data_IF_311576961102
#
_entry.id   IF_311576961102
#
_cell.length_a   1.000
_cell.length_b   1.000
_cell.length_c   1.000
_cell.angle_alpha   90.00
_cell.angle_beta   90.00
_cell.angle_gamma   90.00
#
_symmetry.space_group_name_H-M   'P 1'
#
loop_
_entity.id
_entity.type
_entity.pdbx_description
1 polymer ?
#
# COMPACT_ATOMS: atom_id res chain seq x y z
N UNK A 1 17.95 3.58 4.91
CA UNK A 1 18.90 2.69 4.15
C UNK A 1 17.63 2.76 3.08
N UNK A 2 18.51 3.35 1.95
CA UNK A 2 17.56 3.43 0.46
C UNK A 2 16.26 2.36 -0.01
N UNK A 3 16.77 1.16 0.18
CA UNK A 3 16.29 0.04 -0.57
C UNK A 3 15.03 0.28 -0.31
N UNK A 4 14.00 0.22 0.70
CA UNK A 4 12.56 0.25 1.37
C UNK A 4 12.39 1.48 1.53
N UNK A 5 12.94 2.69 0.61
CA UNK A 5 11.91 3.77 0.98
C UNK A 5 11.95 4.72 -0.18
N UNK A 6 10.43 4.51 -0.86
CA UNK A 6 9.97 4.19 -2.07
C UNK A 6 9.35 3.11 -2.54
N UNK A 7 9.55 3.73 -3.78
CA UNK A 7 8.83 2.11 -4.75
C UNK A 7 10.19 0.88 -4.52
N UNK A 8 9.88 -0.13 -4.53
CA UNK A 8 10.27 -1.31 -3.91
C UNK A 8 9.60 -2.86 -4.88
N UNK A 9 10.06 -3.50 -5.28
CA UNK A 9 9.31 -5.11 -5.74
C UNK A 9 9.90 -6.30 -4.78
N UNK A 10 9.04 -6.82 -4.84
CA UNK A 10 9.45 -8.48 -3.98
C UNK A 10 11.08 -8.75 -4.78
N UNK A 11 10.84 -8.67 -6.05
CA UNK A 11 12.25 -9.22 -7.05
C UNK A 11 13.16 -8.90 -6.82
N UNK A 12 13.41 -6.92 -6.45
CA UNK A 12 14.32 -6.57 -6.36
C UNK A 12 14.99 -6.68 -5.01
N UNK A 13 14.04 -5.92 -3.51
CA UNK A 13 14.10 -5.99 -2.47
C UNK A 13 14.44 -7.47 -1.71
N UNK A 14 13.63 -8.45 -1.87
CA UNK A 14 13.67 -9.51 -0.96
C UNK A 14 15.10 -9.93 -1.16
N UNK A 15 16.56 -10.20 -1.85
CA UNK A 15 17.63 -10.45 -2.07
C UNK A 15 18.28 -9.77 -0.99
N UNK A 16 18.37 -8.56 -1.08
CA UNK A 16 18.88 -7.80 0.07
C UNK A 16 18.22 -7.18 1.30
N UNK A 17 16.87 -7.84 1.73
CA UNK A 17 15.99 -7.75 3.22
C UNK A 17 16.76 -9.28 3.71
N UNK A 18 16.86 -10.29 3.00
CA UNK A 18 17.56 -11.51 2.93
C UNK A 18 18.57 -11.80 3.49
N UNK A 19 19.87 -11.01 2.95
CA UNK A 19 21.46 -10.91 3.36
C UNK A 19 21.57 -10.33 4.54
N UNK A 20 20.33 -9.43 4.90
CA UNK A 20 20.45 -8.51 6.51
C UNK A 20 20.28 -9.68 7.43
N UNK A 21 20.02 -10.95 7.04
CA UNK A 21 19.83 -11.87 8.36
C UNK A 21 19.75 -11.77 9.70
N UNK A 22 18.67 -10.85 9.57
CA UNK A 22 18.21 -10.77 10.87
C UNK A 22 17.05 -11.47 11.32
N UNK A 23 17.27 -12.34 12.09
CA UNK A 23 16.02 -13.18 12.66
C UNK A 23 15.33 -12.23 13.88
N UNK A 24 13.92 -12.88 13.96
CA UNK A 24 13.28 -12.17 15.12
C UNK A 24 13.69 -12.65 16.35
N UNK A 25 13.34 -11.64 17.52
CA UNK A 25 13.61 -12.06 18.86
C UNK A 25 12.27 -11.38 19.80
N UNK A 26 12.26 -12.27 21.00
CA UNK A 26 11.29 -11.79 21.87
C UNK A 26 12.13 -10.71 22.77
N UNK A 27 10.93 -9.87 23.17
CA UNK A 27 11.64 -8.62 24.01
C UNK A 27 10.18 -8.70 24.75
N UNK A 28 10.85 -8.64 26.37
CA UNK A 28 9.89 -9.10 27.60
C UNK A 28 9.80 -7.95 28.21
N UNK A 29 11.04 -7.08 28.22
CA UNK A 29 11.15 -6.10 29.15
C UNK A 29 10.53 -5.01 28.90
N UNK A 30 9.75 -3.52 29.58
CA UNK A 30 10.03 -2.34 29.33
C UNK A 30 11.56 -1.54 28.69
N UNK A 31 11.22 -0.91 27.94
CA UNK A 31 12.39 -0.32 27.33
C UNK A 31 12.80 0.95 28.50
N UNK A 32 14.39 1.74 28.64
CA UNK A 32 14.48 2.71 29.41
C UNK A 32 15.33 3.98 27.85
N UNK A 33 14.92 5.22 28.13
CA UNK A 33 15.86 6.39 27.39
C UNK A 33 17.15 6.28 27.92
N UNK A 34 17.91 6.42 27.11
CA UNK A 34 19.50 6.58 27.82
C UNK A 34 20.41 7.40 26.46
N UNK A 35 21.11 8.19 27.13
CA UNK A 35 22.37 9.20 25.95
C UNK A 35 23.61 8.51 25.84
N UNK A 36 23.60 8.59 24.70
CA UNK A 36 25.25 8.26 24.06
C UNK A 36 25.89 8.58 25.20
N UNK A 37 26.97 7.54 25.78
CA UNK A 37 28.24 7.45 26.22
C UNK A 37 29.54 8.19 25.45
N UNK A 38 30.24 8.95 26.23
CA UNK A 38 31.38 9.25 25.20
C UNK A 38 31.71 8.41 25.11
N UNK A 39 32.60 8.31 23.82
CA UNK A 39 33.26 7.12 22.61
C UNK A 39 32.21 6.00 22.44
N UNK A 40 31.12 6.14 22.76
CA UNK A 40 30.35 4.94 22.37
C UNK A 40 30.02 4.60 20.82
N UNK A 41 30.34 3.23 20.12
CA UNK A 41 29.84 3.15 19.34
C UNK A 41 28.84 2.76 19.16
N UNK A 42 27.76 3.60 17.90
CA UNK A 42 26.51 3.13 17.82
C UNK A 42 26.43 1.61 17.81
N UNK A 43 24.99 1.53 18.22
CA UNK A 43 25.11 -0.14 18.41
C UNK A 43 24.69 -0.85 17.12
N UNK A 44 24.74 -1.97 16.81
CA UNK A 44 24.94 -3.19 15.85
C UNK A 44 23.47 -3.83 15.95
N UNK A 45 22.83 -3.69 14.86
CA UNK A 45 21.08 -4.57 15.49
C UNK A 45 21.89 -6.16 14.66
N UNK A 46 21.50 -7.22 15.31
CA UNK A 46 21.75 -8.38 15.25
C UNK A 46 20.54 -9.64 14.94
N UNK A 47 19.58 -8.68 15.96
CA UNK A 47 18.17 -9.64 15.72
C UNK A 47 16.80 -8.56 15.60
N UNK A 48 15.81 -8.53 15.54
CA UNK A 48 14.39 -7.59 15.49
C UNK A 48 13.53 -8.18 16.40
N UNK A 49 13.29 -6.92 16.89
CA UNK A 49 12.40 -7.70 18.41
C UNK A 49 10.85 -6.83 17.39
N UNK A 50 9.67 -7.63 18.45
CA UNK A 50 8.44 -7.28 17.86
C UNK A 50 7.53 -6.12 17.69
N UNK A 51 7.32 -6.73 16.38
CA UNK A 51 6.78 -5.02 15.76
C UNK A 51 6.03 -4.15 16.47
N UNK A 52 5.01 -4.67 17.31
CA UNK A 52 4.49 -3.41 18.80
C UNK A 52 5.52 -2.76 19.52
N UNK A 53 6.59 -3.76 19.96
CA UNK A 53 7.48 -3.14 20.19
C UNK A 53 8.68 -1.76 20.37
N UNK A 54 9.00 -2.49 18.86
CA UNK A 54 9.34 -1.02 18.10
C UNK A 54 8.57 -0.11 18.12
N UNK A 55 7.40 -0.53 17.68
CA UNK A 55 6.50 1.14 17.34
C UNK A 55 5.99 1.51 18.37
N UNK A 56 5.49 1.29 19.47
CA UNK A 56 5.63 1.89 20.96
C UNK A 56 6.81 2.30 21.68
N UNK A 57 7.91 1.79 20.93
CA UNK A 57 9.30 2.86 21.66
C UNK A 57 9.30 3.82 20.33
N UNK A 58 9.27 3.91 19.20
CA UNK A 58 9.21 4.87 18.15
C UNK A 58 8.18 5.97 18.93
N UNK A 59 6.96 6.00 18.89
CA UNK A 59 5.93 6.69 19.22
C UNK A 59 6.64 7.27 21.01
N UNK A 60 6.86 6.61 21.77
CA UNK A 60 7.12 7.58 23.04
C UNK A 60 8.62 7.99 22.78
N UNK A 61 9.87 7.66 21.93
CA UNK A 61 10.53 8.76 21.74
C UNK A 61 9.76 10.05 20.86
N UNK A 62 9.24 9.61 19.84
CA UNK A 62 8.76 10.94 19.28
C UNK A 62 8.09 11.88 20.21
N UNK A 63 7.29 11.21 21.28
CA UNK A 63 6.38 12.45 22.28
C UNK A 63 7.38 12.49 23.02
N UNK A 64 8.31 12.28 23.38
CA UNK A 64 9.66 12.82 24.26
C UNK A 64 10.17 13.73 23.75
N UNK A 65 10.27 14.09 22.35
CA UNK A 65 11.47 14.93 21.30
C UNK A 65 12.94 13.92 21.79
N UNK A 66 12.97 12.37 22.10
CA UNK A 66 14.12 11.84 22.34
C UNK A 66 14.79 11.36 21.45
N UNK A 67 14.63 11.55 19.86
CA UNK A 67 15.16 10.87 18.58
C UNK A 67 16.36 10.69 18.58
N UNK A 68 17.26 11.57 19.03
CA UNK A 68 18.87 11.03 19.00
C UNK A 68 19.17 10.70 20.22
N UNK A 69 18.62 9.86 21.12
CA UNK A 69 18.71 9.17 22.21
C UNK A 69 18.75 7.43 22.05
N UNK A 70 18.91 7.15 22.63
CA UNK A 70 18.96 5.10 22.65
C UNK A 70 18.05 4.65 23.45
N UNK A 71 17.11 3.86 22.59
CA UNK A 71 16.39 2.61 23.38
C UNK A 71 17.47 1.84 23.79
N UNK A 72 16.65 1.17 25.31
CA UNK A 72 17.18 0.26 25.68
C UNK A 72 16.57 -1.07 26.16
N UNK A 73 16.81 -2.40 25.64
CA UNK A 73 15.71 -3.56 27.01
C UNK A 73 16.93 -4.12 27.25
N UNK A 74 16.84 -4.59 27.89
CA UNK A 74 18.17 -5.10 29.09
C UNK A 74 18.40 -6.76 28.23
N UNK A 75 17.03 -7.52 27.67
CA UNK A 75 17.43 -8.80 27.07
C UNK A 75 17.40 -8.59 25.85
N UNK A 76 17.79 -7.23 25.23
CA UNK A 76 18.38 -6.82 23.41
C UNK A 76 19.29 -6.28 23.62
N UNK A 77 19.46 -5.09 24.53
CA UNK A 77 20.68 -4.21 23.90
C UNK A 77 20.20 -2.83 23.69
N UNK A 78 20.86 -2.24 23.18
CA UNK A 78 20.42 -0.78 22.69
C UNK A 78 20.24 -0.39 20.94
N UNK A 79 19.33 0.31 20.28
CA UNK A 79 18.82 0.40 19.05
C UNK A 79 18.84 1.89 19.18
N UNK A 80 19.06 2.69 18.03
CA UNK A 80 18.78 4.20 17.67
C UNK A 80 17.65 4.35 16.73
N UNK A 81 16.80 5.87 17.29
CA UNK A 81 15.54 5.40 16.43
C UNK A 81 15.68 5.42 14.92
N UNK A 82 16.62 5.44 13.96
CA UNK A 82 17.06 5.47 12.87
C UNK A 82 17.04 4.14 12.71
N UNK A 83 17.82 3.23 13.72
CA UNK A 83 17.79 1.51 13.65
C UNK A 83 16.05 0.72 13.78
N UNK A 84 15.48 1.49 14.46
CA UNK A 84 13.78 1.22 14.85
C UNK A 84 13.03 1.26 13.69
N UNK A 85 13.23 2.64 12.98
CA UNK A 85 12.53 2.63 11.52
C UNK A 85 13.27 2.03 10.75
N UNK A 86 14.44 1.19 10.51
CA UNK A 86 14.61 0.68 9.83
C UNK A 86 14.52 -0.89 9.81
N UNK A 87 14.54 -1.39 11.12
CA UNK A 87 13.84 -2.74 11.61
C UNK A 87 12.04 -2.61 11.10
N UNK A 88 11.15 -1.99 11.44
CA UNK A 88 9.65 -1.45 11.08
C UNK A 88 9.77 -1.70 9.50
N UNK A 89 10.68 -0.83 8.68
CA UNK A 89 10.75 -1.26 7.33
C UNK A 89 10.79 -2.86 6.63
N UNK A 90 11.89 -3.43 7.38
CA UNK A 90 12.43 -4.49 6.81
C UNK A 90 11.29 -5.94 7.47
N UNK A 91 10.61 -5.75 8.20
CA UNK A 91 9.34 -6.58 9.24
C UNK A 91 8.20 -6.30 7.88
N UNK A 92 7.73 -4.83 8.10
CA UNK A 92 7.04 -4.73 6.99
C UNK A 92 6.73 -5.05 5.32
N UNK A 93 8.04 -5.14 4.84
CA UNK A 93 9.07 -5.49 3.54
C UNK A 93 8.54 -7.11 3.49
N UNK A 94 9.23 -8.02 4.43
CA UNK A 94 8.95 -9.17 4.68
C UNK A 94 7.77 -10.09 4.38
N UNK A 95 6.39 -9.41 5.57
CA UNK A 95 5.27 -9.25 5.01
C UNK A 95 4.63 -9.05 3.86
N UNK A 96 5.28 -8.47 3.32
CA UNK A 96 4.69 -8.00 1.65
C UNK A 96 4.90 -8.77 1.09
N UNK A 97 6.27 -8.97 1.01
CA UNK A 97 7.34 -10.75 0.51
C UNK A 97 6.27 -11.88 0.81
N UNK A 98 5.89 -12.13 1.33
CA UNK A 98 4.70 -13.27 1.93
C UNK A 98 3.54 -12.96 1.16
N UNK A 99 2.92 -12.12 1.07
CA UNK A 99 1.79 -11.81 0.19
C UNK A 99 1.86 -11.55 -1.04
N UNK A 100 3.13 -11.24 -1.42
CA UNK A 100 3.26 -11.46 -2.86
C UNK A 100 3.74 -13.37 -3.04
N UNK A 101 4.35 -13.97 -2.50
CA UNK A 101 4.24 -15.75 -2.69
C UNK A 101 3.17 -16.36 -2.06
N UNK A 102 2.45 -15.56 -1.82
CA UNK A 102 0.84 -16.37 -1.45
C UNK A 102 0.02 -16.06 -2.53
N UNK A 103 0.31 -14.75 -3.10
CA UNK A 103 -0.78 -14.07 -4.91
C UNK A 103 -0.16 -14.99 -5.82
N UNK A 104 1.28 -15.29 -5.77
CA UNK A 104 1.75 -16.25 -6.95
C UNK A 104 0.90 -17.80 -6.82
N UNK A 105 1.58 -18.35 -5.71
CA UNK A 105 0.54 -19.95 -5.13
C UNK A 105 -0.68 -19.58 -5.86
N UNK A 106 -1.50 -18.75 -5.85
CA UNK A 106 -3.13 -18.59 -5.75
C UNK A 106 -2.92 -18.28 -7.51
N UNK A 107 -2.74 -17.40 -8.17
CA UNK A 107 -2.48 -17.84 -9.30
C UNK A 107 -2.02 -19.46 -10.17
N UNK A 108 -1.06 -19.98 -9.59
CA UNK A 108 -1.10 -21.39 -9.68
C UNK A 108 -2.29 -21.99 -9.81
N UNK A 109 -2.90 -22.18 -9.00
CA UNK A 109 -4.63 -23.08 -8.59
C UNK A 109 -5.88 -22.31 -9.51
N UNK A 110 -5.82 -20.65 -10.06
CA UNK A 110 -7.33 -20.34 -10.70
C UNK A 110 -7.37 -21.31 -11.84
N UNK A 111 -8.82 -21.64 -12.27
CA UNK A 111 -8.40 -22.13 -13.56
C UNK A 111 -8.23 -20.96 -14.82
N UNK A 112 -7.32 -21.17 -15.46
CA UNK A 112 -7.75 -19.96 -16.52
C UNK A 112 -7.90 -20.52 -17.98
N UNK A 113 -9.18 -20.49 -18.18
CA UNK A 113 -9.44 -20.72 -19.65
C UNK A 113 -9.41 -19.92 -20.92
N UNK A 114 -8.09 -19.77 -21.18
CA UNK A 114 -7.80 -18.77 -22.67
C UNK A 114 -8.92 -19.07 -23.32
N UNK A 115 -9.41 -20.06 -23.75
CA UNK A 115 -10.83 -20.09 -24.91
C UNK A 115 -11.79 -19.60 -24.63
N UNK A 116 -12.12 -19.23 -23.55
CA UNK A 116 -13.18 -18.47 -22.86
C UNK A 116 -13.14 -17.29 -22.86
N UNK A 117 -11.91 -16.50 -23.21
CA UNK A 117 -11.84 -14.73 -23.32
C UNK A 117 -12.45 -14.28 -24.77
N UNK A 118 -13.66 -13.61 -24.10
CA UNK A 118 -14.20 -13.15 -25.43
C UNK A 118 -14.43 -11.67 -25.27
N UNK A 119 -15.18 -10.83 -26.73
CA UNK A 119 -14.93 -9.78 -26.89
C UNK A 119 -16.18 -8.96 -25.43
N UNK A 120 -15.66 -7.78 -25.02
CA UNK A 120 -13.75 -6.68 -25.73
C UNK A 120 -12.31 -7.52 -25.35
N UNK A 121 -12.28 -8.50 -24.12
CA UNK A 121 -11.35 -8.85 -23.46
C UNK A 121 -10.16 -9.44 -23.58
N UNK A 122 -10.58 -9.83 -24.96
CA UNK A 122 -9.59 -10.51 -26.18
C UNK A 122 -7.85 -10.06 -26.25
N UNK A 123 -7.57 -8.77 -26.04
CA UNK A 123 -6.42 -7.96 -26.14
C UNK A 123 -5.91 -8.96 -24.79
N UNK A 124 -6.27 -9.83 -23.36
CA UNK A 124 -5.73 -10.12 -22.48
C UNK A 124 -5.89 -11.74 -22.95
N UNK A 125 -6.27 -12.32 -24.00
CA UNK A 125 -5.89 -13.83 -25.13
C UNK A 125 -4.24 -14.01 -24.74
N UNK A 126 -3.32 -13.74 -24.50
CA UNK A 126 -1.98 -14.18 -24.75
C UNK A 126 -1.13 -13.85 -23.51
N UNK A 127 -2.32 -13.33 -22.58
CA UNK A 127 -1.57 -13.17 -21.14
C UNK A 127 -1.43 -14.28 -20.10
N UNK A 128 -0.23 -14.69 -19.61
CA UNK A 128 0.06 -16.04 -19.16
C UNK A 128 -0.55 -15.93 -17.80
N UNK A 129 -0.77 -17.28 -17.21
CA UNK A 129 -0.42 -17.50 -15.58
C UNK A 129 0.80 -16.67 -15.03
N UNK A 130 1.55 -17.07 -16.42
CA UNK A 130 3.46 -16.67 -15.92
C UNK A 130 3.73 -15.30 -16.15
N UNK A 131 2.98 -14.84 -17.21
CA UNK A 131 3.03 -13.17 -17.23
C UNK A 131 2.48 -12.47 -15.78
N UNK A 132 0.88 -13.19 -15.57
CA UNK A 132 0.66 -12.87 -13.84
C UNK A 132 1.73 -12.77 -13.12
N UNK A 133 2.19 -14.00 -12.98
CA UNK A 133 3.33 -13.65 -11.68
C UNK A 133 4.14 -13.28 -11.71
N UNK A 134 4.68 -13.03 -12.82
CA UNK A 134 6.34 -11.97 -13.36
C UNK A 134 5.31 -10.27 -12.78
N UNK A 135 4.40 -9.53 -12.96
CA UNK A 135 3.76 -8.84 -12.80
C UNK A 135 4.02 -8.65 -11.35
N UNK A 136 3.22 -9.54 -10.91
CA UNK A 136 3.23 -9.68 -9.19
C UNK A 136 4.46 -9.79 -8.49
N UNK A 137 5.50 -11.03 -8.98
CA UNK A 137 6.98 -10.42 -8.10
C UNK A 137 7.55 -9.30 -8.41
N UNK A 138 7.32 -8.39 -9.83
CA UNK A 138 8.07 -7.04 -9.75
C UNK A 138 6.84 -5.58 -9.69
N UNK A 139 5.76 -6.39 -9.07
CA UNK A 139 4.77 -4.74 -8.74
C UNK A 139 5.28 -3.85 -7.50
N UNK A 140 4.97 -2.73 -7.20
CA UNK A 140 5.69 -1.87 -6.48
C UNK A 140 4.97 -2.34 -5.27
N UNK A 141 5.23 -2.75 -3.82
CA UNK A 141 4.96 -2.83 -3.27
C UNK A 141 5.07 -1.49 -2.04
N UNK A 142 5.96 -0.88 -2.22
CA UNK A 142 5.73 0.62 -1.21
C UNK A 142 4.98 1.80 -2.06
N UNK A 143 4.90 3.26 -1.16
CA UNK A 143 3.68 4.08 -1.82
C UNK A 143 4.42 4.75 -2.95
N UNK A 144 3.32 5.00 -3.28
CA UNK A 144 3.74 5.45 -5.03
C UNK A 144 2.51 6.42 -4.89
N UNK A 145 2.18 7.63 -6.08
CA UNK A 145 1.55 8.34 -6.57
C UNK A 145 1.02 8.35 -7.52
N UNK A 146 -0.30 7.74 -7.81
CA UNK A 146 -1.21 8.51 -8.73
C UNK A 146 -2.29 9.56 -8.75
N UNK A 147 -1.22 10.15 -9.57
CA UNK A 147 -1.67 11.62 -9.75
C UNK A 147 -1.48 12.51 -8.21
N UNK A 148 -2.40 12.76 -7.38
CA UNK A 148 -2.15 13.57 -6.22
C UNK A 148 -2.75 12.52 -5.02
N UNK A 149 -3.00 11.29 -5.20
CA UNK A 149 -2.91 10.02 -4.47
C UNK A 149 -2.19 9.41 -4.20
N UNK A 150 -1.70 9.35 -2.58
CA UNK A 150 -0.95 8.45 -2.11
C UNK A 150 -1.47 6.65 -2.37
N UNK A 151 -1.04 5.66 -3.13
CA UNK A 151 -1.29 4.68 -3.23
C UNK A 151 0.16 3.61 -2.53
N UNK A 152 -0.77 2.44 -1.81
CA UNK A 152 0.46 1.68 -0.89
C UNK A 152 0.17 0.25 -2.36
N UNK A 153 0.96 -0.06 -3.02
CA UNK A 153 1.35 -1.30 -3.72
C UNK A 153 0.92 -2.34 -3.12
N UNK A 154 1.07 -3.14 -2.13
CA UNK A 154 0.67 -4.17 -1.27
C UNK A 154 -0.50 -4.25 -1.09
N UNK A 155 -1.56 -3.07 -0.73
CA UNK A 155 -3.18 -3.64 -0.94
C UNK A 155 -3.51 -3.83 -2.40
N UNK A 156 -3.00 -3.74 -3.24
CA UNK A 156 -3.52 -4.31 -4.70
C UNK A 156 -3.31 -5.78 -4.75
N UNK A 157 -2.39 -6.39 -3.57
CA UNK A 157 -2.68 -8.03 -3.38
C UNK A 157 -3.93 -8.75 -3.39
N UNK A 158 -4.86 -7.66 -2.73
CA UNK A 158 -6.23 -8.31 -2.28
C UNK A 158 -7.00 -8.62 -2.80
N UNK A 159 -6.81 -8.41 -4.67
CA UNK A 159 -7.07 -9.16 -5.80
C UNK A 159 -7.22 -10.71 -5.29
N UNK A 160 -6.64 -11.66 -4.95
CA UNK A 160 -6.30 -12.64 -4.18
C UNK A 160 -7.59 -13.20 -3.31
N UNK A 161 -7.78 -14.67 -4.22
CA UNK A 161 -9.26 -15.38 -3.34
C UNK A 161 -10.56 -14.42 -3.29
N UNK A 162 -10.95 -14.78 -2.22
CA UNK A 162 -12.10 -13.97 -1.68
C UNK A 162 -11.98 -12.52 -1.17
N UNK A 163 -10.34 -12.10 -0.82
CA UNK A 163 -10.37 -11.20 -0.02
C UNK A 163 -11.07 -10.01 -0.76
N UNK A 164 -11.44 -8.95 0.63
CA UNK A 164 -12.29 -7.94 0.35
C UNK A 164 -11.41 -6.62 -0.05
N UNK A 165 -11.35 -5.96 -1.10
CA UNK A 165 -10.87 -5.21 -1.88
C UNK A 165 -10.91 -4.15 -0.90
N UNK A 166 -9.30 -3.11 -0.52
CA UNK A 166 -9.51 -1.99 0.12
C UNK A 166 -9.68 -1.05 -0.84
N UNK A 167 -10.13 0.33 -0.28
CA UNK A 167 -10.00 1.44 -0.58
C UNK A 167 -9.45 1.87 -1.71
N UNK A 168 -7.90 1.75 -1.53
CA UNK A 168 -6.87 1.69 -2.09
C UNK A 168 -6.74 1.20 -3.45
N UNK A 169 -7.07 -0.21 -3.39
CA UNK A 169 -7.14 -0.72 -4.51
C UNK A 169 -8.48 -0.32 -5.78
N UNK A 170 -9.55 -0.19 -5.18
CA UNK A 170 -10.74 0.21 -5.44
C UNK A 170 -10.47 1.84 -6.01
N UNK A 171 -9.42 3.02 -5.67
CA UNK A 171 -9.03 4.25 -6.16
C UNK A 171 -8.27 4.04 -7.41
N UNK A 172 -7.27 3.11 -7.01
CA UNK A 172 -6.05 2.67 -8.17
C UNK A 172 -6.79 2.34 -9.25
N UNK A 173 -7.77 1.50 -9.30
CA UNK A 173 -8.47 0.75 -10.93
C UNK A 173 -9.11 2.12 -11.10
N UNK A 174 -9.83 3.02 -10.54
CA UNK A 174 -10.99 4.16 -11.39
C UNK A 174 -9.88 5.00 -11.71
N UNK A 175 -8.52 5.37 -10.87
CA UNK A 175 -7.75 6.26 -11.39
C UNK A 175 -7.43 5.58 -12.93
N UNK A 176 -7.15 4.11 -12.66
CA UNK A 176 -6.70 3.34 -14.10
C UNK A 176 -7.82 3.82 -15.25
N UNK A 177 -8.90 3.46 -14.93
CA UNK A 177 -9.85 3.45 -15.76
C UNK A 177 -9.92 5.29 -16.53
N UNK A 178 -9.46 6.24 -15.20
CA UNK A 178 -9.56 7.58 -15.80
C UNK A 178 -8.34 7.93 -17.12
N UNK A 179 -7.79 7.44 -16.50
CA UNK A 179 -5.79 7.59 -17.93
C UNK A 179 -6.41 6.55 -19.00
N UNK A 180 -6.89 5.86 -18.73
CA UNK A 180 -7.18 4.92 -20.02
C UNK A 180 -8.22 5.52 -20.95
N UNK A 181 -9.14 5.86 -20.66
CA UNK A 181 -10.48 6.51 -21.17
C UNK A 181 -10.58 7.78 -21.73
N UNK A 182 -10.77 8.40 -22.57
CA UNK A 182 -11.01 9.57 -22.56
C UNK A 182 -12.03 10.22 -22.13
N UNK A 183 -12.55 11.56 -21.73
CA UNK A 183 -13.99 11.88 -21.46
C UNK A 183 -14.32 11.16 -20.12
N UNK A 184 -13.37 9.94 -19.49
CA UNK A 184 -14.21 9.39 -17.83
C UNK A 184 -13.62 10.72 -17.12
N UNK A 185 -14.04 11.09 -16.28
CA UNK A 185 -14.02 11.32 -14.15
C UNK A 185 -14.23 10.59 -13.49
N UNK A 186 -13.75 10.58 -12.40
CA UNK A 186 -14.04 9.68 -11.45
C UNK A 186 -14.41 10.27 -10.39
N UNK A 187 -15.65 9.15 -8.91
CA UNK A 187 -15.56 10.01 -7.86
C UNK A 187 -14.64 9.16 -6.76
N UNK A 188 -13.68 9.72 -6.26
CA UNK A 188 -13.37 9.11 -5.13
C UNK A 188 -14.12 8.66 -4.23
N UNK A 189 -14.05 7.43 -3.73
CA UNK A 189 -15.39 6.50 -2.65
C UNK A 189 -15.25 7.70 -1.49
N UNK A 190 -14.06 8.23 -1.08
CA UNK A 190 -14.23 9.46 -0.12
C UNK A 190 -15.24 9.93 0.10
N UNK A 191 -16.01 10.55 -1.57
CA UNK A 191 -17.09 11.55 -1.80
C UNK A 191 -17.80 11.23 -0.44
N UNK A 192 -18.22 9.88 -0.66
CA UNK A 192 -19.77 9.75 0.63
C UNK A 192 -19.15 10.01 1.74
N UNK A 193 -18.15 10.21 2.55
CA UNK A 193 -17.59 10.20 3.81
C UNK A 193 -17.78 11.80 4.15
N UNK A 194 -18.22 12.41 3.16
CA UNK A 194 -18.20 14.28 3.75
C UNK A 194 -19.69 14.45 3.53
N UNK A 195 -20.22 15.17 4.64
CA UNK A 195 -21.41 15.62 4.55
C UNK A 195 -21.49 17.13 4.12
N UNK A 196 -20.39 17.65 4.02
CA UNK A 196 -20.46 19.05 3.55
C UNK A 196 -20.41 18.92 2.04
N UNK A 197 -21.19 19.99 1.43
CA UNK A 197 -21.45 19.99 -0.15
C UNK A 197 -20.37 20.07 -0.82
N UNK A 198 -19.66 21.47 -0.34
CA UNK A 198 -18.45 21.84 -0.43
C UNK A 198 -17.42 20.82 -0.45
N UNK A 199 -17.03 20.33 0.16
CA UNK A 199 -15.99 19.26 0.50
C UNK A 199 -16.16 17.92 -0.52
N UNK A 200 -17.37 17.58 -0.64
CA UNK A 200 -17.81 16.49 -2.06
C UNK A 200 -17.66 17.33 -3.20
N UNK A 201 -18.22 18.30 -3.41
CA UNK A 201 -17.95 19.42 -4.56
C UNK A 201 -16.17 19.91 -5.26
N UNK A 202 -15.57 19.75 -3.90
CA UNK A 202 -13.97 20.28 -4.26
C UNK A 202 -13.48 18.20 -4.67
N UNK A 203 -13.67 17.40 -3.54
CA UNK A 203 -13.20 15.91 -4.27
C UNK A 203 -13.42 15.43 -5.56
N UNK A 204 -15.24 15.54 -6.17
CA UNK A 204 -15.12 15.43 -7.41
C UNK A 204 -15.00 15.99 -8.31
N UNK A 205 -14.33 17.30 -8.08
CA UNK A 205 -13.55 18.58 -9.07
C UNK A 205 -12.18 17.91 -9.08
N UNK A 206 -11.41 17.67 -8.22
CA UNK A 206 -9.98 17.22 -7.99
C UNK A 206 -9.30 15.86 -8.68
N UNK A 207 -10.58 15.17 -9.27
CA UNK A 207 -10.80 13.74 -9.84
C UNK A 207 -11.29 13.47 -11.61
N UNK A 208 -11.30 15.00 -11.98
CA UNK A 208 -12.00 15.24 -13.47
C UNK A 208 -13.59 15.00 -13.45
N UNK A 209 -14.14 14.66 -12.30
CA UNK A 209 -15.73 14.15 -12.38
C UNK A 209 -15.99 15.89 -13.24
N UNK A 210 -15.82 16.42 -13.08
CA UNK A 210 -16.37 18.22 -13.45
C UNK A 210 -15.67 18.71 -14.49
N UNK A 211 -14.82 18.24 -14.95
CA UNK A 211 -14.08 18.80 -16.26
C UNK A 211 -14.95 18.86 -17.45
N UNK A 212 -14.34 19.91 -18.22
CA UNK A 212 -15.33 20.39 -19.20
C UNK A 212 -15.55 19.14 -20.39
N UNK A 213 -14.57 18.31 -20.39
CA UNK A 213 -14.69 17.19 -21.60
C UNK A 213 -15.25 16.23 -21.12
N UNK A 214 -15.15 15.97 -19.99
CA UNK A 214 -15.57 14.38 -19.02
C UNK A 214 -17.36 14.37 -19.26
N UNK A 215 -17.47 13.34 -20.51
CA UNK A 215 -18.60 12.81 -20.77
C UNK A 215 -18.64 11.55 -19.64
N UNK A 216 -18.37 10.58 -19.53
CA UNK A 216 -18.88 9.61 -18.33
C UNK A 216 -17.78 9.49 -16.83
N UNK A 217 -18.49 9.20 -15.95
CA UNK A 217 -18.78 9.18 -14.79
C UNK A 217 -18.56 8.44 -13.80
N UNK A 218 -17.55 7.80 -13.18
CA UNK A 218 -17.44 6.75 -12.30
C UNK A 218 -17.69 6.85 -10.64
N UNK A 219 -18.00 6.48 -10.38
CA UNK A 219 -18.38 6.18 -8.53
C UNK A 219 -18.31 4.87 -8.18
N UNK A 220 -17.59 4.89 -7.31
CA UNK A 220 -17.42 3.38 -6.59
C UNK A 220 -17.73 4.02 -4.88
N UNK A 221 -18.78 3.04 -4.07
CA UNK A 221 -19.42 3.73 -2.89
C UNK A 221 -19.68 2.36 -2.35
N UNK A 222 -19.04 2.42 -0.96
CA UNK A 222 -18.58 1.26 0.32
C UNK A 222 -20.19 1.17 0.72
N UNK A 223 -20.12 0.56 0.61
CA UNK A 223 -21.90 0.05 1.45
C UNK A 223 -22.02 -0.29 3.05
N UNK A 224 -20.31 -0.55 3.33
CA UNK A 224 -19.80 -1.44 4.43
C UNK A 224 -19.92 -3.12 4.57
N UNK A 225 -20.88 -3.01 3.72
CA UNK A 225 -20.57 -5.01 3.94
C UNK A 225 -20.70 -5.12 1.86
N UNK A 226 -20.56 -3.98 1.57
CA UNK A 226 -20.60 -4.24 -0.24
C UNK A 226 -19.87 -2.93 -0.89
N UNK A 227 -19.16 -3.44 -2.12
CA UNK A 227 -18.97 -2.34 -3.15
C UNK A 227 -20.07 -1.81 -3.94
N UNK A 228 -20.85 -0.51 -4.27
CA UNK A 228 -21.23 -0.55 -5.13
C UNK A 228 -20.97 0.28 -6.26
N UNK A 229 -20.83 -0.13 -7.77
CA UNK A 229 -20.71 1.02 -8.54
C UNK A 229 -21.69 1.62 -9.20
N UNK A 230 -21.74 3.07 -9.39
CA UNK A 230 -22.37 4.09 -10.44
C UNK A 230 -21.60 4.36 -11.83
N UNK A 231 -22.02 4.39 -12.40
CA UNK A 231 -21.42 4.82 -14.14
C UNK A 231 -22.58 6.05 -14.36
N UNK A 232 -22.27 7.08 -14.91
CA UNK A 232 -23.15 8.15 -15.56
C UNK A 232 -22.68 8.63 -16.61
N UNK A 233 -23.11 9.19 -17.45
CA UNK A 233 -23.07 9.60 -18.84
C UNK A 233 -23.56 11.33 -18.34
N UNK A 234 -22.58 12.13 -18.56
CA UNK A 234 -22.93 13.74 -18.40
C UNK A 234 -23.91 14.11 -19.72
N UNK A 235 -24.80 14.05 -19.96
CA UNK A 235 -25.25 14.58 -20.63
C UNK A 235 -25.33 16.66 -20.14
N UNK A 236 -25.37 17.57 -21.44
CA UNK A 236 -25.02 18.81 -20.79
C UNK A 236 -26.03 19.31 -19.97
N UNK A 237 -25.26 19.90 -19.09
CA UNK A 237 -26.36 20.54 -17.99
C UNK A 237 -26.36 19.91 -16.69
N UNK A 238 -26.34 18.03 -16.77
CA UNK A 238 -26.52 17.69 -15.64
C UNK A 238 -25.40 17.49 -14.33
N UNK A 239 -25.71 18.46 -13.00
CA UNK A 239 -24.58 18.56 -12.04
C UNK A 239 -25.69 18.38 -10.52
N UNK A 240 -25.52 16.81 -10.55
CA UNK A 240 -26.52 16.45 -9.76
C UNK A 240 -25.47 15.05 -9.50
N UNK A 241 -24.61 15.55 -8.35
CA UNK A 241 -24.18 14.32 -7.86
C UNK A 241 -25.60 12.99 -6.42
N UNK A 242 -25.87 12.57 -6.73
CA UNK A 242 -26.56 11.88 -5.30
C UNK A 242 -25.45 10.79 -4.85
#
# INVERSE_FOLDING_TARGET
MTILSGPYSRYTAKPLVDKLNLPPVEVQGAFDIRRFNVGQAVPVIRAIPQLEKIKGTLDTLAAKNKTDELARWDDYGFATYGQLKLMTDVVQAKNNFALVEATMAWVDTVDFHVASIVHPFKDTEDVTKDTHKHNVDNMNLGSWYAGRHVQLGCEFLDFRENLWLHTGSIIGGLLLLRETYESVGIVNPRFHDFDHPDQKTRTAKAYGATASGTKRVISVINLGNHWGGVLRERRDNDMLFV
#
